data_IF_950401727460
#
_entry.id   IF_950401727460
#
_cell.length_a   1.000
_cell.length_b   1.000
_cell.length_c   1.000
_cell.angle_alpha   90.00
_cell.angle_beta   90.00
_cell.angle_gamma   90.00
#
_symmetry.space_group_name_H-M   'P 1'
#
loop_
_entity.id
_entity.type
_entity.pdbx_description
1 polymer ?
#
# COMPACT_ATOMS: atom_id res chain seq x y z
N UNK A 1 13.07 -11.27 66.53
CA UNK A 1 13.03 -10.16 65.46
C UNK A 1 13.67 -9.16 66.22
N UNK A 2 14.44 -8.58 66.20
CA UNK A 2 15.44 -7.28 66.63
C UNK A 2 14.91 -6.37 65.72
N UNK A 3 14.32 -4.94 67.13
CA UNK A 3 13.72 -3.58 66.45
C UNK A 3 14.11 -2.93 65.68
N UNK A 4 15.82 -3.13 65.24
CA UNK A 4 16.42 -2.60 64.06
C UNK A 4 16.22 -3.61 62.39
N UNK A 5 15.90 -4.55 63.20
CA UNK A 5 15.69 -5.53 61.52
C UNK A 5 14.17 -5.18 61.25
N UNK A 6 13.25 -4.99 61.86
CA UNK A 6 12.07 -4.25 61.78
C UNK A 6 12.07 -2.86 60.46
N UNK A 7 12.74 -1.95 61.94
CA UNK A 7 12.79 -0.73 60.45
C UNK A 7 13.99 -0.85 59.24
N UNK A 8 14.60 -1.95 59.21
CA UNK A 8 15.55 -1.80 58.03
C UNK A 8 14.76 -2.73 56.78
N UNK A 9 13.45 -3.73 56.98
CA UNK A 9 12.46 -4.39 56.18
C UNK A 9 11.75 -3.55 55.69
N UNK A 10 11.27 -2.52 56.78
CA UNK A 10 10.31 -1.14 56.43
C UNK A 10 10.98 -0.33 55.81
N UNK A 11 12.06 0.29 55.62
CA UNK A 11 12.22 0.94 54.43
C UNK A 11 12.79 0.44 53.03
N UNK A 12 13.04 -1.02 53.41
CA UNK A 12 13.46 -1.92 52.38
C UNK A 12 12.08 -2.30 51.40
N UNK A 13 10.87 -2.29 52.13
CA UNK A 13 9.69 -1.98 51.43
C UNK A 13 9.64 -0.77 51.04
N UNK A 14 9.19 -0.07 51.53
CA UNK A 14 8.99 1.38 50.80
C UNK A 14 10.03 1.92 49.49
N UNK A 15 11.11 1.52 49.44
CA UNK A 15 11.91 1.53 48.61
C UNK A 15 11.54 0.80 47.37
N UNK A 16 11.03 -0.94 47.42
CA UNK A 16 10.37 -1.43 46.67
C UNK A 16 9.27 -0.89 45.75
N UNK A 17 8.09 -0.21 46.45
CA UNK A 17 7.22 0.49 46.19
C UNK A 17 7.63 1.62 45.37
N UNK A 18 8.50 2.29 45.67
CA UNK A 18 8.79 3.21 45.10
C UNK A 18 9.37 3.15 43.77
N UNK A 19 10.67 2.16 43.81
CA UNK A 19 10.46 1.61 42.07
C UNK A 19 9.85 0.94 41.49
N UNK A 20 8.74 0.62 41.67
CA UNK A 20 7.63 0.17 41.15
C UNK A 20 6.60 0.34 40.58
N UNK A 21 7.02 2.29 41.37
CA UNK A 21 5.73 3.18 41.05
C UNK A 21 6.46 4.21 39.82
N UNK A 22 7.77 4.10 39.77
CA UNK A 22 8.65 4.33 38.89
C UNK A 22 8.78 4.08 37.58
N UNK A 23 8.65 2.67 37.83
CA UNK A 23 9.27 1.76 36.61
C UNK A 23 7.53 1.48 36.12
N UNK A 24 6.47 1.42 36.53
CA UNK A 24 5.42 1.69 36.31
C UNK A 24 4.85 2.80 35.16
N UNK A 25 4.78 3.88 36.37
CA UNK A 25 5.07 4.98 34.75
C UNK A 25 6.16 5.06 33.46
N UNK A 26 6.93 4.70 33.89
CA UNK A 26 7.78 4.97 32.52
C UNK A 26 7.10 3.64 31.59
N UNK A 27 6.63 2.60 31.96
CA UNK A 27 5.85 1.69 30.73
C UNK A 27 4.43 2.80 30.76
N UNK A 28 3.65 3.08 31.30
CA UNK A 28 2.21 4.22 31.20
C UNK A 28 2.83 5.08 29.76
N UNK A 29 4.03 5.34 30.18
CA UNK A 29 4.43 7.02 29.21
C UNK A 29 4.85 6.57 27.70
N UNK A 30 5.40 5.37 27.81
CA UNK A 30 5.79 4.51 26.82
C UNK A 30 5.16 3.81 25.71
N UNK A 31 3.74 3.22 26.73
CA UNK A 31 2.55 2.71 26.38
C UNK A 31 2.01 3.79 25.37
N UNK A 32 1.46 5.18 25.93
CA UNK A 32 0.54 6.36 25.45
C UNK A 32 1.82 6.72 24.38
N UNK A 33 2.80 7.05 24.35
CA UNK A 33 3.55 7.72 23.28
C UNK A 33 2.95 6.65 21.78
N UNK A 34 3.31 5.26 21.86
CA UNK A 34 3.16 4.06 21.01
C UNK A 34 1.59 4.09 20.53
N UNK A 35 0.56 4.68 21.45
CA UNK A 35 -0.75 4.45 21.29
C UNK A 35 -0.63 6.10 20.06
N UNK A 36 -0.42 7.04 20.75
CA UNK A 36 -0.12 7.84 19.95
C UNK A 36 0.61 8.01 18.73
N UNK A 37 1.35 7.19 18.08
CA UNK A 37 2.25 7.00 16.87
C UNK A 37 1.21 6.28 16.29
N UNK A 38 0.54 5.17 16.86
CA UNK A 38 -0.68 4.14 16.53
C UNK A 38 -1.59 5.14 15.54
N UNK A 39 -2.34 6.21 16.02
CA UNK A 39 -2.75 7.35 16.00
C UNK A 39 -2.49 7.86 14.75
N UNK A 40 -1.33 8.37 14.77
CA UNK A 40 -0.68 9.41 13.89
C UNK A 40 -0.50 8.30 12.51
N UNK A 41 -0.34 7.09 12.61
CA UNK A 41 0.34 6.46 11.18
C UNK A 41 -1.37 5.64 11.23
N UNK A 42 -2.26 5.71 11.85
CA UNK A 42 -3.74 5.77 11.26
C UNK A 42 -4.43 6.54 10.53
N UNK A 43 -4.04 7.92 10.86
CA UNK A 43 -4.75 9.08 10.15
C UNK A 43 -3.77 9.48 8.88
N UNK A 44 -2.31 8.82 8.84
CA UNK A 44 -1.87 9.00 7.32
C UNK A 44 -1.92 8.41 6.80
N UNK A 45 -2.43 7.01 6.75
CA UNK A 45 -3.06 6.11 6.26
C UNK A 45 -4.27 6.08 5.53
N UNK A 46 -5.21 6.73 6.43
CA UNK A 46 -6.35 6.78 6.11
C UNK A 46 -6.66 8.21 5.33
N UNK A 47 -5.62 9.00 5.15
CA UNK A 47 -5.18 10.26 4.32
C UNK A 47 -5.07 9.99 2.86
N UNK A 48 -4.04 8.67 3.14
CA UNK A 48 -3.47 8.46 1.61
C UNK A 48 -4.59 7.22 0.87
N UNK A 49 -5.48 6.64 2.01
CA UNK A 49 -6.15 5.46 1.81
C UNK A 49 -7.34 6.76 0.36
N UNK A 50 -8.26 7.84 1.57
CA UNK A 50 -8.57 9.09 0.57
C UNK A 50 -8.33 9.98 -0.54
N UNK A 51 -6.94 9.84 -0.37
CA UNK A 51 -6.07 10.54 -1.79
C UNK A 51 -6.39 9.16 -2.75
N UNK A 52 -6.18 7.90 -2.84
CA UNK A 52 -6.02 6.81 -3.26
C UNK A 52 -7.05 6.38 -3.56
N UNK A 53 -8.54 6.39 -2.94
CA UNK A 53 -9.86 6.35 -3.51
C UNK A 53 -10.57 7.80 -4.46
N UNK A 54 -9.53 8.75 -4.44
CA UNK A 54 -10.20 9.67 -5.71
C UNK A 54 -9.16 10.11 -6.85
N UNK A 55 -7.85 9.63 -6.44
CA UNK A 55 -7.04 9.71 -7.70
C UNK A 55 -7.36 8.57 -8.97
N UNK A 56 -7.24 8.97 -9.71
CA UNK A 56 -6.87 8.20 -11.14
C UNK A 56 -6.44 7.63 -10.82
N UNK A 57 -6.63 6.24 -11.24
CA UNK A 57 -5.78 4.89 -11.05
C UNK A 57 -4.74 5.09 -12.77
N UNK A 58 -3.97 5.37 -12.74
CA UNK A 58 -3.03 5.29 -13.75
C UNK A 58 -2.08 4.26 -13.94
N UNK A 59 -2.32 3.29 -15.27
CA UNK A 59 -1.40 2.55 -16.00
C UNK A 59 -0.55 3.36 -16.85
N UNK A 60 1.20 3.30 -16.86
CA UNK A 60 1.79 3.64 -17.95
C UNK A 60 2.07 2.76 -18.78
N UNK A 61 1.30 2.44 -20.17
CA UNK A 61 1.64 1.66 -21.51
C UNK A 61 2.53 1.80 -22.70
N UNK A 62 3.41 1.17 -22.79
CA UNK A 62 4.61 1.55 -23.86
C UNK A 62 3.77 0.96 -24.74
N UNK A 63 2.75 1.62 -25.85
CA UNK A 63 2.49 1.47 -27.23
C UNK A 63 2.89 0.68 -27.84
N UNK A 64 4.41 1.35 -27.84
CA UNK A 64 5.22 0.87 -29.34
C UNK A 64 5.63 -0.34 -28.69
N UNK A 65 6.02 -0.68 -27.73
CA UNK A 65 6.41 -1.90 -27.38
C UNK A 65 5.39 -2.78 -27.69
N UNK A 66 3.97 -2.68 -26.41
CA UNK A 66 3.02 -3.42 -27.29
C UNK A 66 2.84 -3.59 -28.28
N UNK A 67 2.51 -2.84 -29.47
CA UNK A 67 2.55 -2.81 -30.86
C UNK A 67 3.68 -3.73 -31.24
N UNK A 68 4.96 -3.57 -30.75
CA UNK A 68 6.12 -4.34 -31.46
C UNK A 68 6.10 -6.01 -30.77
N UNK A 69 5.61 -6.73 -29.59
CA UNK A 69 5.12 -8.16 -28.54
C UNK A 69 4.55 -8.37 -30.09
N UNK A 70 3.63 -7.61 -30.69
CA UNK A 70 2.21 -8.50 -32.03
C UNK A 70 3.40 -8.22 -33.06
N UNK A 71 4.29 -7.18 -33.36
CA UNK A 71 4.69 -7.77 -34.56
C UNK A 71 5.00 -8.58 -34.85
N UNK A 72 5.00 -9.35 -35.78
CA UNK A 72 5.01 -10.28 -36.24
C UNK A 72 3.38 -11.30 -36.37
N UNK A 73 2.56 -10.72 -36.18
CA UNK A 73 1.27 -10.90 -36.08
C UNK A 73 0.41 -9.65 -37.05
N UNK A 74 -0.33 -9.64 -38.16
CA UNK A 74 -0.87 -8.79 -39.05
C UNK A 74 -0.97 -7.35 -37.81
N UNK A 75 -0.60 -6.57 -38.42
CA UNK A 75 -0.69 -5.08 -37.96
C UNK A 75 -2.23 -4.71 -37.77
N UNK A 76 -3.11 -5.50 -38.40
CA UNK A 76 -4.84 -5.66 -37.87
C UNK A 76 -4.79 -6.17 -36.54
N UNK A 77 -4.19 -6.66 -36.37
CA UNK A 77 -3.86 -7.52 -35.16
C UNK A 77 -3.51 -7.23 -33.85
N UNK A 78 -2.62 -6.45 -33.77
CA UNK A 78 -1.71 -5.70 -32.93
C UNK A 78 -2.71 -4.27 -32.53
N UNK A 79 -3.34 -3.62 -33.62
CA UNK A 79 -4.05 -2.35 -32.93
C UNK A 79 -5.29 -3.21 -32.35
N UNK A 80 -5.95 -3.75 -32.90
CA UNK A 80 -6.96 -4.27 -32.13
C UNK A 80 -6.81 -5.00 -30.68
N UNK A 81 -5.53 -5.61 -30.52
CA UNK A 81 -4.91 -5.59 -29.17
C UNK A 81 -4.66 -5.05 -28.36
N UNK A 82 -3.81 -4.02 -28.88
CA UNK A 82 -3.93 -2.29 -27.53
C UNK A 82 -5.41 -1.78 -27.78
N UNK A 83 -5.83 -1.41 -28.43
CA UNK A 83 -7.34 -1.43 -28.28
C UNK A 83 -8.13 -1.82 -27.10
N UNK A 84 -8.07 -2.95 -27.20
CA UNK A 84 -9.00 -3.91 -26.65
C UNK A 84 -8.41 -4.01 -24.94
N UNK A 85 -7.14 -3.93 -25.23
CA UNK A 85 -6.45 -3.58 -23.68
C UNK A 85 -6.63 -2.22 -23.33
N UNK A 86 -6.63 -1.38 -23.99
CA UNK A 86 -6.98 0.45 -23.52
C UNK A 86 -8.79 0.15 -22.82
N UNK A 87 -9.50 -0.07 -23.44
CA UNK A 87 -11.17 -0.44 -23.16
C UNK A 87 -10.99 -1.19 -21.74
N UNK A 88 -10.19 -2.28 -21.64
CA UNK A 88 -10.31 -3.00 -20.15
C UNK A 88 -10.00 -2.41 -19.14
N UNK A 89 -8.92 -1.55 -19.27
CA UNK A 89 -8.38 -1.29 -18.39
C UNK A 89 -8.94 0.05 -17.85
N UNK A 90 -9.72 0.91 -18.85
CA UNK A 90 -10.64 2.21 -18.58
C UNK A 90 -12.19 1.64 -18.16
N UNK A 91 -12.61 0.81 -18.84
CA UNK A 91 -13.37 0.18 -17.74
C UNK A 91 -13.39 -0.38 -16.48
N UNK A 92 -12.47 -0.82 -16.02
CA UNK A 92 -12.05 -1.07 -14.79
C UNK A 92 -11.41 0.40 -13.86
N UNK A 93 -11.69 1.75 -14.47
CA UNK A 93 -11.72 2.69 -13.77
C UNK A 93 -9.79 3.31 -14.09
N UNK A 94 -9.13 2.43 -14.80
CA UNK A 94 -7.93 3.05 -15.09
C UNK A 94 -7.95 4.21 -16.38
N UNK A 95 -6.74 4.90 -16.08
CA UNK A 95 -6.40 5.96 -16.91
C UNK A 95 -5.10 5.44 -17.80
N UNK A 96 -5.37 4.76 -19.41
CA UNK A 96 -3.85 4.42 -19.31
C UNK A 96 -3.56 6.03 -20.25
N UNK A 97 -2.17 6.29 -20.04
CA UNK A 97 -1.06 7.32 -20.58
C UNK A 97 0.04 6.53 -20.92
N UNK A 98 0.31 6.81 -22.30
CA UNK A 98 1.63 6.45 -23.04
C UNK A 98 2.75 7.00 -22.16
N UNK A 99 3.53 5.87 -22.17
CA UNK A 99 4.68 5.81 -21.06
C UNK A 99 5.40 6.98 -21.80
N UNK A 100 5.71 7.32 -23.11
CA UNK A 100 6.60 7.87 -23.60
C UNK A 100 6.26 9.81 -23.33
N UNK A 101 5.13 9.82 -23.22
CA UNK A 101 4.22 10.95 -22.64
C UNK A 101 4.39 11.37 -21.25
N UNK A 102 4.95 10.42 -20.33
CA UNK A 102 5.19 10.55 -18.69
C UNK A 102 6.41 11.25 -18.73
N UNK A 103 6.61 12.25 -17.94
CA UNK A 103 8.20 12.57 -16.96
C UNK A 103 8.09 12.07 -15.69
N UNK A 104 8.68 11.77 -15.12
CA UNK A 104 9.13 10.87 -14.10
C UNK A 104 9.22 9.33 -13.66
N UNK A 105 9.71 9.20 -12.27
CA UNK A 105 9.55 7.53 -12.52
C UNK A 105 8.29 6.87 -12.22
N UNK A 106 8.05 6.47 -13.23
CA UNK A 106 6.57 5.80 -12.36
C UNK A 106 7.04 4.27 -13.36
N UNK A 107 6.71 3.71 -12.41
CA UNK A 107 6.73 2.02 -12.48
C UNK A 107 6.13 1.15 -13.97
N UNK A 108 6.66 1.09 -14.75
CA UNK A 108 5.93 0.88 -16.08
C UNK A 108 5.81 -0.71 -16.25
N UNK A 109 4.21 -0.76 -17.02
CA UNK A 109 3.72 -2.22 -17.12
C UNK A 109 4.26 -2.99 -17.61
N UNK A 110 5.08 -3.93 -17.21
CA UNK A 110 6.00 -4.96 -17.58
C UNK A 110 5.32 -6.27 -18.15
N UNK A 111 4.16 -6.56 -17.99
CA UNK A 111 3.36 -7.67 -18.19
C UNK A 111 3.32 -7.61 -19.96
N UNK A 112 2.52 -8.89 -20.07
CA UNK A 112 2.33 -9.33 -21.75
C UNK A 112 0.79 -8.77 -21.75
N UNK A 113 0.93 -7.84 -23.31
CA UNK A 113 -0.48 -7.33 -23.52
C UNK A 113 -0.99 -8.47 -23.81
N UNK A 114 -2.62 -9.17 -23.01
CA UNK A 114 -3.15 -10.27 -24.04
C UNK A 114 -3.99 -9.65 -24.95
N UNK A 115 -4.13 -11.01 -25.87
CA UNK A 115 -4.75 -10.98 -27.36
C UNK A 115 -5.78 -10.58 -27.72
N UNK A 116 -6.85 -10.22 -28.16
CA UNK A 116 -8.45 -9.39 -28.36
C UNK A 116 -9.38 -10.43 -27.76
N UNK A 117 -9.45 -11.80 -28.03
CA UNK A 117 -9.80 -13.00 -27.75
C UNK A 117 -9.85 -13.20 -26.24
N UNK A 118 -8.59 -13.21 -25.80
CA UNK A 118 -8.68 -12.93 -24.53
C UNK A 118 -9.07 -12.31 -23.54
N UNK A 119 -8.74 -11.09 -24.03
CA UNK A 119 -9.38 -9.74 -23.32
C UNK A 119 -10.95 -9.89 -23.55
N UNK A 120 -11.48 -10.24 -24.18
CA UNK A 120 -13.48 -10.68 -24.73
C UNK A 120 -13.16 -11.44 -23.11
N UNK A 121 -12.89 -12.72 -23.23
CA UNK A 121 -12.90 -13.80 -22.46
C UNK A 121 -12.89 -12.86 -20.65
N UNK A 122 -11.85 -12.05 -20.68
CA UNK A 122 -11.80 -11.27 -19.10
C UNK A 122 -12.38 -10.33 -18.90
N UNK A 123 -12.94 -9.94 -19.84
CA UNK A 123 -14.02 -8.56 -20.21
C UNK A 123 -15.40 -9.64 -19.68
N UNK A 124 -15.66 -10.38 -19.93
CA UNK A 124 -17.00 -11.31 -19.83
C UNK A 124 -17.10 -12.14 -18.87
N UNK A 125 -15.76 -12.63 -17.92
CA UNK A 125 -15.87 -13.41 -16.48
C UNK A 125 -15.92 -12.19 -15.32
N UNK A 126 -15.50 -10.79 -15.56
CA UNK A 126 -15.33 -9.97 -14.80
C UNK A 126 -16.81 -9.13 -14.52
N UNK A 127 -17.67 -8.94 -15.58
CA UNK A 127 -18.88 -8.65 -15.38
C UNK A 127 -20.20 -9.55 -14.84
N UNK A 128 -19.86 -10.32 -14.10
CA UNK A 128 -20.83 -11.03 -13.77
C UNK A 128 -20.86 -10.69 -11.87
#
# INVERSE_FOLDING_TARGET
>A
MNTETKKLAAVFAVVIVLVSLAFGFGLWKVSDMYQTKVVELQSKIDLVAQHSSKAPKIIALDIGRAASQWAGHNDEVAIKAVEATIKYYNEQGYLIIDSASLVGDISKYQGEVPTPEKMRQLMKDHSK
#
